data_IF_891176817703
#
_entry.id   IF_891176817703
#
_cell.length_a   1.000
_cell.length_b   1.000
_cell.length_c   1.000
_cell.angle_alpha   90.00
_cell.angle_beta   90.00
_cell.angle_gamma   90.00
#
_symmetry.space_group_name_H-M   'P 1'
#
loop_
_entity.id
_entity.type
_entity.pdbx_description
1 polymer ?
#
# COMPACT_ATOMS: atom_id res chain seq x y z
N UNK A 1 -20.43 21.51 -21.04
CA UNK A 1 -19.55 20.90 -19.59
C UNK A 1 -20.61 20.13 -18.74
N UNK A 2 -20.31 19.25 -18.64
CA UNK A 2 -21.63 18.09 -17.55
C UNK A 2 -21.44 18.50 -15.95
N UNK A 3 -22.32 17.80 -15.17
CA UNK A 3 -22.42 18.64 -14.13
C UNK A 3 -21.97 18.64 -13.07
N UNK A 4 -20.75 17.49 -13.53
CA UNK A 4 -19.91 17.13 -12.56
C UNK A 4 -18.46 17.95 -12.39
N UNK A 5 -18.31 18.60 -13.91
CA UNK A 5 -17.22 19.47 -14.09
C UNK A 5 -18.14 20.89 -13.53
N UNK A 6 -18.83 20.82 -14.06
CA UNK A 6 -19.92 22.14 -13.33
C UNK A 6 -19.79 22.16 -11.92
N UNK A 7 -19.94 21.65 -11.18
CA UNK A 7 -20.03 21.44 -9.44
C UNK A 7 -18.23 21.32 -8.89
N UNK A 8 -17.60 20.98 -9.54
CA UNK A 8 -15.72 21.26 -9.51
C UNK A 8 -15.09 22.37 -9.88
N UNK A 9 -16.24 23.31 -10.73
CA UNK A 9 -15.66 24.58 -11.01
C UNK A 9 -16.67 25.42 -9.85
N UNK A 10 -18.10 25.15 -9.53
CA UNK A 10 -18.39 26.13 -8.20
C UNK A 10 -17.57 25.89 -6.99
N UNK A 11 -17.26 24.72 -6.54
CA UNK A 11 -16.22 24.41 -5.41
C UNK A 11 -14.71 25.16 -5.52
N UNK A 12 -14.04 25.32 -6.54
CA UNK A 12 -13.07 25.93 -6.85
C UNK A 12 -12.89 27.61 -6.90
N UNK A 13 -14.03 27.97 -7.26
CA UNK A 13 -14.64 29.40 -7.00
C UNK A 13 -15.12 29.83 -5.66
N UNK A 14 -15.75 28.72 -5.39
CA UNK A 14 -16.24 28.68 -3.33
C UNK A 14 -14.32 29.13 -2.73
N UNK A 15 -13.46 28.95 -3.32
CA UNK A 15 -12.17 28.93 -2.30
C UNK A 15 -12.05 27.60 -2.05
N UNK A 16 -12.50 25.92 -2.36
CA UNK A 16 -12.45 25.23 -1.79
C UNK A 16 -11.77 24.38 -3.04
N UNK A 17 -10.28 24.57 -3.15
CA UNK A 17 -9.42 23.43 -4.16
C UNK A 17 -9.32 22.27 -3.58
N UNK A 18 -9.78 21.73 -2.91
CA UNK A 18 -9.77 20.51 -1.97
C UNK A 18 -10.78 19.67 -2.23
N UNK A 19 -11.84 19.61 -2.34
CA UNK A 19 -13.69 19.46 -2.66
C UNK A 19 -13.32 19.37 -4.26
N UNK A 20 -12.62 20.68 -5.01
CA UNK A 20 -12.82 20.63 -6.19
C UNK A 20 -12.04 19.19 -7.24
N UNK A 21 -11.06 19.22 -6.65
CA UNK A 21 -9.70 18.21 -6.52
C UNK A 21 -10.19 16.42 -6.64
N UNK A 22 -11.06 16.74 -5.66
CA UNK A 22 -11.78 15.63 -4.80
C UNK A 22 -13.29 15.15 -6.21
N UNK A 23 -13.44 15.90 -6.03
CA UNK A 23 -15.23 15.92 -7.38
C UNK A 23 -14.29 15.74 -8.77
N UNK A 24 -13.24 16.21 -9.45
CA UNK A 24 -12.78 15.75 -10.65
C UNK A 24 -12.44 14.43 -10.32
N UNK A 25 -11.72 13.66 -9.47
CA UNK A 25 -10.90 12.34 -9.25
C UNK A 25 -12.21 11.38 -9.35
N UNK A 26 -13.49 11.73 -8.56
CA UNK A 26 -14.52 10.77 -8.72
C UNK A 26 -15.27 10.75 -10.17
N UNK A 27 -15.15 12.09 -10.69
CA UNK A 27 -15.68 11.84 -12.03
C UNK A 27 -15.11 11.47 -12.69
N UNK A 28 -13.52 11.22 -12.81
CA UNK A 28 -12.56 11.08 -14.06
C UNK A 28 -12.72 10.71 -15.21
N UNK A 29 -13.24 9.46 -14.68
CA UNK A 29 -13.48 8.31 -16.51
C UNK A 29 -15.01 8.48 -17.11
N UNK A 30 -15.59 9.74 -16.88
CA UNK A 30 -16.37 10.41 -17.48
C UNK A 30 -16.72 11.17 -18.43
N UNK A 31 -15.17 12.01 -18.04
CA UNK A 31 -14.73 13.64 -17.92
C UNK A 31 -13.74 13.42 -19.22
N UNK A 32 -13.84 14.37 -20.48
CA UNK A 32 -12.72 13.91 -21.47
C UNK A 32 -11.75 15.26 -20.73
N UNK A 33 -10.46 14.66 -21.09
CA UNK A 33 -9.35 15.29 -20.41
C UNK A 33 -9.00 16.79 -20.85
N UNK A 34 -9.49 17.48 -22.09
CA UNK A 34 -9.40 18.50 -22.63
C UNK A 34 -10.29 19.59 -21.87
N UNK A 35 -11.16 19.29 -21.20
CA UNK A 35 -12.11 19.20 -20.80
C UNK A 35 -11.90 20.29 -19.73
N UNK A 36 -11.38 19.08 -18.83
CA UNK A 36 -10.85 19.45 -17.31
C UNK A 36 -9.46 20.26 -17.32
N UNK A 37 -8.68 20.25 -18.16
CA UNK A 37 -7.72 20.52 -18.17
C UNK A 37 -7.58 22.27 -17.86
N UNK A 38 -8.23 23.05 -18.45
CA UNK A 38 -8.50 24.29 -18.17
C UNK A 38 -8.50 24.47 -16.34
N UNK A 39 -9.33 23.57 -15.48
CA UNK A 39 -9.42 23.79 -13.92
C UNK A 39 -8.56 23.22 -13.44
N UNK A 40 -7.60 21.65 -14.00
CA UNK A 40 -6.45 21.53 -13.48
C UNK A 40 -5.70 22.36 -13.54
N UNK A 41 -5.01 23.58 -15.09
CA UNK A 41 -4.27 23.70 -14.52
C UNK A 41 -4.45 24.91 -13.32
N UNK A 42 -5.70 25.63 -13.29
CA UNK A 42 -5.90 26.67 -12.15
C UNK A 42 -5.64 26.17 -10.55
N UNK A 43 -6.37 24.62 -10.32
CA UNK A 43 -5.14 24.31 -9.56
C UNK A 43 -4.25 23.93 -9.27
N UNK A 44 -3.15 23.34 -9.97
CA UNK A 44 -1.80 23.04 -10.14
C UNK A 44 -1.10 24.67 -9.75
N UNK A 45 -1.68 25.51 -10.53
CA UNK A 45 -0.85 26.84 -10.43
C UNK A 45 -0.80 27.57 -9.00
N UNK A 46 -2.26 26.95 -8.29
CA UNK A 46 -2.72 27.19 -6.72
C UNK A 46 -1.82 26.46 -6.09
N UNK A 47 -1.51 25.61 -6.33
CA UNK A 47 -0.84 24.63 -5.70
C UNK A 47 0.77 24.80 -6.23
N UNK A 48 1.16 25.63 -6.75
CA UNK A 48 2.57 25.57 -6.92
C UNK A 48 3.83 24.76 -8.14
N UNK A 49 2.18 23.60 -8.93
CA UNK A 49 2.42 22.76 -9.50
C UNK A 49 2.93 23.16 -11.01
N UNK A 50 4.14 23.85 -11.08
CA UNK A 50 4.21 24.53 -12.55
C UNK A 50 4.13 23.39 -13.71
N UNK A 51 5.06 22.57 -13.46
CA UNK A 51 4.65 21.31 -14.57
C UNK A 51 3.31 20.39 -15.10
N UNK A 52 2.79 20.45 -13.92
CA UNK A 52 1.01 19.84 -14.22
C UNK A 52 0.21 21.47 -15.13
N UNK A 53 0.61 22.09 -14.21
CA UNK A 53 -0.19 23.62 -14.77
C UNK A 53 0.34 23.96 -16.28
N UNK A 54 1.42 23.68 -16.77
CA UNK A 54 2.07 23.61 -18.40
C UNK A 54 1.34 22.67 -19.11
N UNK A 55 1.59 21.31 -18.24
CA UNK A 55 1.14 20.14 -19.50
C UNK A 55 -0.68 20.79 -19.94
N UNK A 56 -1.13 20.82 -18.41
CA UNK A 56 -2.33 21.15 -18.74
C UNK A 56 -3.00 22.33 -19.37
N UNK A 57 -2.54 23.24 -19.24
CA UNK A 57 -2.33 24.88 -20.39
C UNK A 57 -2.27 23.90 -22.12
N UNK A 58 -1.45 23.54 -21.89
CA UNK A 58 -1.06 22.75 -23.73
C UNK A 58 -1.89 21.84 -23.72
N UNK A 59 -2.82 20.96 -23.07
CA UNK A 59 -3.49 19.91 -23.74
C UNK A 59 -4.96 21.05 -23.96
N UNK A 60 -5.46 21.73 -22.72
CA UNK A 60 -6.51 22.63 -23.22
C UNK A 60 -6.02 23.24 -24.70
N UNK A 61 -5.34 23.79 -25.44
CA UNK A 61 -5.01 24.67 -26.61
C UNK A 61 -4.61 23.60 -27.55
N UNK A 62 -4.70 22.20 -27.30
CA UNK A 62 -4.76 21.06 -28.58
C UNK A 62 -5.06 19.51 -28.25
N UNK A 63 -6.28 19.80 -27.98
CA UNK A 63 -6.97 18.54 -27.14
C UNK A 63 -6.71 17.29 -28.08
N UNK A 64 -6.31 17.28 -29.27
CA UNK A 64 -5.83 15.94 -30.13
C UNK A 64 -5.04 15.31 -30.34
N UNK A 65 -4.23 16.04 -29.64
CA UNK A 65 -2.40 15.65 -29.74
C UNK A 65 -1.56 14.86 -28.58
N UNK A 66 -1.04 13.69 -29.10
CA UNK A 66 -1.08 12.28 -28.42
C UNK A 66 0.10 12.79 -27.36
N UNK A 67 1.03 13.29 -27.67
CA UNK A 67 2.15 14.29 -26.66
C UNK A 67 1.52 14.87 -25.19
N UNK A 68 0.98 16.09 -25.89
CA UNK A 68 0.49 16.70 -25.18
C UNK A 68 -0.96 15.88 -23.96
N UNK A 69 -1.60 15.50 -24.41
CA UNK A 69 -2.26 14.18 -23.89
C UNK A 69 -1.37 13.30 -22.75
N UNK A 70 0.21 12.72 -23.38
CA UNK A 70 1.12 12.06 -22.47
C UNK A 70 1.77 12.87 -21.33
N UNK A 71 1.77 14.33 -21.43
CA UNK A 71 2.43 15.11 -20.81
C UNK A 71 1.72 15.62 -19.66
N UNK A 72 0.26 15.47 -19.82
CA UNK A 72 -0.50 15.58 -18.89
C UNK A 72 -0.75 14.45 -18.11
N UNK A 73 -0.79 13.42 -19.07
CA UNK A 73 -1.34 12.22 -18.07
C UNK A 73 0.27 11.87 -16.78
N UNK A 74 1.35 12.21 -17.57
CA UNK A 74 2.28 11.88 -17.18
C UNK A 74 2.95 12.54 -15.82
N UNK A 75 1.86 14.29 -15.71
CA UNK A 75 1.51 15.19 -15.09
C UNK A 75 1.33 14.97 -13.96
N UNK A 76 -0.05 14.49 -13.80
CA UNK A 76 -1.12 13.71 -13.32
C UNK A 76 -0.51 12.55 -12.17
N UNK A 77 0.32 11.63 -12.78
CA UNK A 77 0.93 10.98 -12.03
C UNK A 77 1.96 11.33 -11.26
N UNK A 78 2.58 12.21 -11.48
CA UNK A 78 3.81 12.63 -11.03
C UNK A 78 3.79 13.32 -9.77
N UNK A 79 1.66 13.99 -10.00
CA UNK A 79 1.29 14.48 -8.63
C UNK A 79 0.31 14.14 -7.77
N UNK A 80 0.13 13.13 -7.98
CA UNK A 80 -0.08 11.88 -7.07
C UNK A 80 -1.85 12.31 -7.40
N UNK A 81 -2.34 12.70 -8.54
CA UNK A 81 -3.80 12.86 -9.24
C UNK A 81 -4.06 11.67 -10.37
N UNK A 82 -3.30 10.29 -10.47
CA UNK A 82 -2.80 9.47 -11.50
C UNK A 82 -5.09 9.25 -12.13
N UNK A 83 -6.34 9.14 -11.19
CA UNK A 83 -7.18 9.06 -11.26
C UNK A 83 -7.43 10.33 -12.84
N UNK A 84 -7.23 11.47 -12.89
CA UNK A 84 -6.72 12.58 -14.03
C UNK A 84 -6.40 11.74 -15.33
N UNK A 85 -5.05 10.85 -15.40
CA UNK A 85 -4.23 10.32 -15.98
C UNK A 85 -4.84 9.68 -16.75
N UNK A 86 -5.62 8.66 -16.37
CA UNK A 86 -6.24 7.82 -17.27
C UNK A 86 -6.65 7.58 -18.74
N UNK A 87 -7.77 8.80 -18.42
CA UNK A 87 -8.31 9.13 -19.34
C UNK A 87 -7.60 9.41 -20.71
N UNK A 88 -6.50 10.28 -20.71
CA UNK A 88 -5.93 10.69 -20.90
C UNK A 88 -4.69 10.00 -21.61
N UNK A 89 -3.97 9.18 -20.90
CA UNK A 89 -3.16 8.35 -21.63
C UNK A 89 -3.89 7.23 -22.28
N UNK A 90 -5.44 6.47 -21.82
CA UNK A 90 -5.84 5.72 -22.78
C UNK A 90 -6.27 6.38 -24.19
N UNK A 91 -6.51 7.71 -24.52
CA UNK A 91 -6.77 8.91 -25.20
C UNK A 91 -5.64 8.88 -26.03
N UNK A 92 -4.32 9.04 -25.30
CA UNK A 92 -3.20 9.23 -26.27
C UNK A 92 -2.44 7.45 -26.73
N UNK A 93 -2.95 6.23 -26.08
CA UNK A 93 -2.56 4.87 -26.33
C UNK A 93 -3.10 4.93 -27.89
N UNK A 94 -4.53 5.22 -27.15
CA UNK A 94 -5.69 5.10 -28.57
C UNK A 94 -5.25 5.99 -29.82
N UNK A 95 -4.68 6.84 -29.88
CA UNK A 95 -4.28 7.87 -31.21
C UNK A 95 -3.06 7.44 -31.40
N UNK A 96 -2.19 6.97 -30.69
CA UNK A 96 -0.53 6.40 -31.14
C UNK A 96 -0.53 5.21 -32.00
N UNK A 97 -1.87 4.28 -31.39
CA UNK A 97 -1.66 3.01 -32.67
C UNK A 97 -3.22 3.29 -33.94
N UNK A 98 -3.69 4.58 -33.64
CA UNK A 98 -4.21 4.55 -35.15
C UNK A 98 -3.30 4.23 -36.65
N UNK A 99 -4.45 3.82 -37.12
CA UNK A 99 -3.05 3.67 -39.03
C UNK A 99 -3.05 4.98 -39.41
N UNK A 100 -2.11 5.34 -39.92
CA UNK A 100 -1.85 6.66 -40.29
C UNK A 100 -1.17 7.51 -38.49
N UNK A 101 -0.94 7.27 -37.89
CA UNK A 101 -0.26 7.62 -36.52
C UNK A 101 1.21 8.46 -36.96
N UNK A 102 1.68 9.40 -36.88
CA UNK A 102 3.01 9.60 -37.73
C UNK A 102 4.50 9.01 -36.85
N UNK A 103 4.56 7.98 -37.35
CA UNK A 103 5.83 7.17 -36.99
C UNK A 103 6.69 8.39 -37.73
N UNK A 104 7.41 9.03 -36.94
CA UNK A 104 8.52 10.26 -36.91
C UNK A 104 10.02 8.77 -36.89
N UNK A 105 9.85 8.69 -38.54
CA UNK A 105 10.90 7.68 -39.23
C UNK A 105 11.90 9.30 -39.24
N UNK A 106 13.41 8.62 -38.24
CA UNK A 106 14.18 10.15 -38.42
C UNK A 106 15.12 9.86 -39.84
N UNK A 107 14.93 10.73 -40.53
CA UNK A 107 15.69 10.86 -41.32
C UNK A 107 16.12 12.31 -41.69
N UNK A 108 16.07 12.82 -40.76
CA UNK A 108 16.71 14.09 -40.66
C UNK A 108 17.04 14.66 -39.82
N UNK A 109 17.93 14.16 -39.18
CA UNK A 109 19.21 14.59 -37.98
C UNK A 109 19.66 15.55 -37.83
N UNK A 110 19.00 16.90 -38.18
CA UNK A 110 20.15 17.97 -37.67
C UNK A 110 20.41 17.90 -36.38
N UNK A 111 21.90 17.61 -36.37
CA UNK A 111 22.21 17.80 -34.38
C UNK A 111 22.11 18.86 -33.98
N UNK A 112 21.21 18.88 -33.11
CA UNK A 112 20.88 20.04 -31.92
C UNK A 112 21.46 19.11 -30.68
N UNK A 113 22.21 19.48 -29.95
CA UNK A 113 22.83 18.61 -28.74
C UNK A 113 21.50 19.50 -28.06
N UNK A 114 20.39 19.05 -27.00
CA UNK A 114 20.00 19.46 -26.53
C UNK A 114 18.73 18.00 -26.24
N UNK A 115 19.47 17.57 -24.54
CA UNK A 115 18.67 16.84 -23.42
C UNK A 115 17.49 16.07 -24.08
N UNK A 116 17.76 14.99 -23.75
CA UNK A 116 17.45 13.42 -23.84
C UNK A 116 15.58 13.41 -24.08
N UNK A 117 15.01 13.89 -24.95
CA UNK A 117 13.76 13.67 -25.23
C UNK A 117 13.62 11.98 -25.73
N UNK A 118 13.44 10.82 -25.02
CA UNK A 118 13.36 9.53 -25.70
C UNK A 118 12.17 9.75 -26.22
N UNK A 119 11.65 9.40 -27.39
CA UNK A 119 10.56 9.27 -28.50
C UNK A 119 9.37 8.77 -27.38
N UNK A 120 7.97 9.44 -28.19
CA UNK A 120 7.56 8.67 -27.21
C UNK A 120 6.79 7.64 -28.28
N UNK A 121 6.69 6.59 -27.73
CA UNK A 121 5.91 5.35 -28.55
C UNK A 121 4.88 4.82 -28.02
N UNK A 122 4.01 3.76 -28.82
CA UNK A 122 2.79 3.59 -28.19
C UNK A 122 2.92 2.63 -26.57
N UNK A 123 4.32 1.58 -26.42
CA UNK A 123 4.52 0.42 -25.40
C UNK A 123 5.08 2.02 -24.41
N UNK A 124 5.79 2.71 -24.58
CA UNK A 124 6.16 3.73 -23.62
C UNK A 124 4.47 4.56 -22.68
N UNK A 125 3.49 4.87 -23.57
CA UNK A 125 2.16 5.17 -23.14
C UNK A 125 1.21 4.16 -22.36
N UNK A 126 1.41 3.04 -22.60
CA UNK A 126 1.09 1.73 -22.54
C UNK A 126 1.66 1.63 -21.14
N UNK A 127 2.81 1.99 -20.68
CA UNK A 127 3.63 1.74 -19.33
C UNK A 127 3.03 3.04 -18.33
N UNK A 128 2.89 3.95 -18.63
CA UNK A 128 2.59 5.03 -18.13
C UNK A 128 1.11 4.82 -17.48
N UNK A 129 0.05 4.66 -18.49
CA UNK A 129 -1.11 4.02 -18.35
C UNK A 129 -1.78 2.84 -17.21
N UNK A 130 -0.49 1.88 -17.15
CA UNK A 130 -0.64 0.72 -16.29
C UNK A 130 -0.26 1.59 -14.93
N UNK A 131 0.95 2.32 -15.09
CA UNK A 131 1.27 3.06 -13.89
C UNK A 131 0.26 3.64 -12.74
N UNK A 132 -0.93 4.79 -14.29
CA UNK A 132 -1.79 5.38 -13.61
C UNK A 132 -3.28 5.00 -12.87
N UNK A 133 -2.79 3.06 -13.63
CA UNK A 133 -3.94 2.10 -12.85
C UNK A 133 -3.65 1.97 -11.79
N UNK A 134 -2.16 1.34 -11.60
CA UNK A 134 -1.60 0.87 -10.38
C UNK A 134 -1.56 1.91 -9.15
N UNK A 135 -1.48 3.13 -9.34
CA UNK A 135 -1.87 3.81 -8.25
C UNK A 135 -3.00 4.60 -7.83
N UNK A 136 -3.88 3.67 -8.43
CA UNK A 136 -5.89 4.02 -8.70
C UNK A 136 -5.96 2.45 -7.74
N UNK A 137 -5.54 1.71 -7.98
CA UNK A 137 -5.68 0.10 -7.73
C UNK A 137 -6.27 -0.24 -8.09
N UNK A 138 -6.40 0.16 -9.77
CA UNK A 138 -7.09 -0.51 -10.84
C UNK A 138 -6.88 -1.69 -11.51
N UNK A 139 -6.06 -2.53 -10.84
CA UNK A 139 -5.00 -3.47 -11.48
C UNK A 139 -5.70 -4.64 -12.38
N UNK A 140 -7.45 -4.72 -12.22
CA UNK A 140 -7.98 -5.92 -13.13
C UNK A 140 -7.99 -5.03 -14.56
N UNK A 141 -8.04 -3.59 -14.75
CA UNK A 141 -7.89 -2.90 -15.78
C UNK A 141 -6.79 -3.07 -16.30
N UNK A 142 -5.55 -2.93 -15.54
CA UNK A 142 -4.18 -2.98 -15.82
C UNK A 142 -3.81 -4.00 -16.85
N UNK A 143 -4.35 -5.03 -16.07
CA UNK A 143 -4.28 -6.47 -16.45
C UNK A 143 -4.87 -6.12 -17.68
N UNK A 144 -5.85 -5.91 -17.77
CA UNK A 144 -6.95 -5.74 -19.37
C UNK A 144 -6.32 -5.40 -20.51
N UNK A 145 -5.52 -3.96 -20.06
CA UNK A 145 -5.07 -3.52 -21.00
C UNK A 145 -3.88 -3.85 -20.74
N UNK A 146 -3.07 -5.05 -20.35
CA UNK A 146 -1.96 -5.18 -20.64
C UNK A 146 -1.97 -6.75 -21.74
N UNK A 147 -3.18 -7.20 -21.56
CA UNK A 147 -3.60 -8.60 -22.23
C UNK A 147 -3.86 -7.75 -23.62
N UNK A 148 -4.71 -6.71 -23.92
CA UNK A 148 -5.05 -6.37 -25.11
C UNK A 148 -4.24 -6.33 -25.92
N UNK A 149 -2.79 -5.46 -25.24
CA UNK A 149 -1.63 -4.96 -26.16
C UNK A 149 -0.52 -6.03 -25.75
N UNK A 150 -0.29 -7.40 -25.99
CA UNK A 150 0.68 -8.11 -25.43
C UNK A 150 1.79 -7.96 -26.36
N UNK A 151 1.02 -7.56 -27.69
CA UNK A 151 2.30 -7.49 -28.66
C UNK A 151 2.82 -6.51 -28.55
N UNK A 152 2.75 -5.18 -27.92
CA UNK A 152 3.89 -4.74 -27.67
C UNK A 152 4.55 -4.88 -26.11
N UNK A 153 4.35 -5.87 -26.28
CA UNK A 153 5.18 -6.04 -24.71
C UNK A 153 6.68 -7.04 -24.67
N UNK A 154 7.49 -6.53 -24.30
CA UNK A 154 8.83 -7.07 -24.07
C UNK A 154 8.73 -7.81 -22.35
N UNK A 155 9.55 -8.76 -22.48
CA UNK A 155 9.70 -9.43 -20.72
C UNK A 155 9.54 -8.28 -19.89
N UNK A 156 10.83 -7.72 -19.68
CA UNK A 156 11.36 -6.88 -18.39
C UNK A 156 11.41 -5.67 -19.13
N UNK A 157 10.53 -4.26 -18.76
CA UNK A 157 9.68 -4.68 -17.11
C UNK A 157 8.18 -5.11 -17.74
N UNK A 158 7.94 -5.26 -19.33
CA UNK A 158 6.72 -4.83 -19.09
C UNK A 158 5.41 -6.40 -19.01
N UNK A 159 5.68 -7.78 -19.29
CA UNK A 159 5.57 -8.63 -18.66
C UNK A 159 5.54 -8.83 -16.97
N UNK A 160 6.56 -8.42 -16.62
CA UNK A 160 6.77 -8.47 -15.22
C UNK A 160 5.38 -7.35 -14.68
N UNK A 161 4.90 -6.32 -15.56
CA UNK A 161 4.06 -5.67 -15.01
C UNK A 161 2.92 -6.18 -15.16
N UNK A 162 2.22 -7.56 -16.00
CA UNK A 162 1.42 -8.34 -16.34
C UNK A 162 1.52 -9.42 -14.97
N UNK A 163 2.34 -9.80 -15.15
CA UNK A 163 2.60 -10.32 -13.25
C UNK A 163 1.77 -9.88 -12.00
N UNK A 164 2.55 -9.06 -11.73
CA UNK A 164 1.88 -8.29 -10.88
C UNK A 164 0.86 -7.84 -10.43
N UNK A 165 0.28 -7.09 -11.87
CA UNK A 165 -1.21 -6.70 -12.18
C UNK A 165 -1.97 -7.87 -12.25
N UNK A 166 -1.74 -9.53 -12.15
CA UNK A 166 -2.44 -10.72 -12.31
C UNK A 166 -2.57 -10.71 -10.76
N UNK A 167 -1.30 -10.70 -10.14
CA UNK A 167 -1.10 -10.99 -8.47
C UNK A 167 -2.30 -10.12 -7.77
N UNK A 168 -1.79 -8.99 -7.87
CA UNK A 168 -2.50 -7.83 -7.33
C UNK A 168 -4.41 -7.75 -7.54
N UNK A 169 -4.84 -8.90 -8.78
CA UNK A 169 -6.11 -8.87 -9.08
C UNK A 169 -6.09 -9.99 -8.61
N UNK A 170 -5.55 -11.15 -8.59
CA UNK A 170 -6.24 -12.72 -7.45
C UNK A 170 -6.18 -13.54 -8.83
N UNK A 171 -5.55 -13.35 -9.60
CA UNK A 171 -5.19 -14.20 -11.17
C UNK A 171 -4.07 -15.21 -10.76
N UNK A 172 -3.48 -15.81 -9.80
CA UNK A 172 -2.29 -16.57 -9.50
C UNK A 172 -1.73 -17.55 -10.63
N UNK A 173 -3.18 -18.25 -11.44
CA UNK A 173 -3.21 -19.24 -12.23
C UNK A 173 -2.24 -18.29 -13.32
N UNK A 174 -2.98 -17.08 -13.79
CA UNK A 174 -2.42 -16.08 -14.47
C UNK A 174 -0.97 -15.57 -14.73
N UNK A 175 -0.60 -14.84 -13.40
CA UNK A 175 0.76 -14.62 -12.98
C UNK A 175 1.65 -15.22 -13.07
N UNK A 176 1.42 -16.68 -12.61
CA UNK A 176 2.23 -17.80 -12.29
C UNK A 176 2.55 -18.21 -14.00
N UNK A 177 1.90 -18.76 -14.67
CA UNK A 177 1.91 -18.96 -16.26
C UNK A 177 2.68 -17.98 -17.17
N UNK A 178 2.61 -16.57 -16.82
CA UNK A 178 3.37 -15.32 -17.49
C UNK A 178 4.78 -15.25 -16.46
N UNK A 179 4.69 -15.54 -15.44
CA UNK A 179 6.21 -15.52 -14.95
C UNK A 179 7.10 -16.37 -15.17
N UNK A 180 6.49 -17.85 -15.50
CA UNK A 180 7.19 -18.71 -15.68
C UNK A 180 7.92 -18.78 -17.25
N UNK A 181 7.16 -18.16 -17.94
CA UNK A 181 7.40 -17.81 -19.40
C UNK A 181 8.54 -16.71 -19.37
N UNK A 182 8.70 -16.30 -18.38
CA UNK A 182 9.75 -14.74 -18.50
C UNK A 182 11.31 -15.22 -18.83
N UNK A 183 11.90 -14.61 -19.35
CA UNK A 183 13.31 -14.89 -19.25
C UNK A 183 14.44 -14.43 -17.83
N UNK A 184 15.34 -14.94 -17.52
CA UNK A 184 15.97 -14.82 -16.37
C UNK A 184 15.82 -12.98 -16.47
N UNK A 185 15.83 -12.26 -14.81
CA UNK A 185 15.87 -11.01 -14.82
C UNK A 185 17.19 -10.64 -14.58
N UNK A 186 17.65 -9.41 -15.17
CA UNK A 186 19.07 -8.50 -14.82
C UNK A 186 18.83 -7.52 -14.51
N UNK A 187 20.00 -7.19 -13.47
CA UNK A 187 20.45 -5.90 -13.43
C UNK A 187 18.85 -5.52 -12.02
N UNK A 188 18.77 -3.85 -12.90
CA UNK A 188 17.60 -4.00 -11.03
C UNK A 188 16.73 -4.25 -11.11
N UNK A 189 15.93 -5.48 -12.26
CA UNK A 189 15.00 -6.28 -12.41
C UNK A 189 15.12 -7.36 -11.77
N UNK A 190 16.45 -7.65 -10.85
CA UNK A 190 16.44 -9.28 -10.68
C UNK A 190 15.71 -8.99 -8.76
N UNK A 191 15.72 -8.03 -7.79
CA UNK A 191 14.81 -7.62 -7.17
C UNK A 191 13.49 -7.98 -7.29
N UNK A 192 12.76 -7.13 -8.24
CA UNK A 192 11.43 -7.31 -8.16
C UNK A 192 11.05 -8.90 -8.79
N UNK A 193 11.48 -9.45 -9.57
CA UNK A 193 11.51 -11.00 -9.79
C UNK A 193 11.46 -11.97 -8.83
N UNK A 194 12.60 -11.77 -7.88
CA UNK A 194 12.58 -12.73 -6.64
C UNK A 194 11.51 -12.00 -5.97
N UNK A 195 10.99 -10.93 -5.69
CA UNK A 195 9.65 -10.72 -4.76
C UNK A 195 8.56 -11.63 -5.51
N UNK A 196 8.42 -11.28 -6.48
CA UNK A 196 7.17 -11.68 -7.35
C UNK A 196 7.22 -13.28 -6.92
N UNK A 197 8.21 -13.80 -7.36
CA UNK A 197 8.40 -15.32 -7.32
C UNK A 197 8.00 -15.66 -6.13
N UNK A 198 9.07 -15.24 -4.92
CA UNK A 198 8.68 -15.39 -3.31
C UNK A 198 6.57 -15.37 -3.09
N UNK A 199 6.25 -14.42 -3.30
CA UNK A 199 4.43 -13.84 -3.85
C UNK A 199 3.82 -15.26 -4.14
N UNK A 200 4.05 -15.63 -5.65
CA UNK A 200 3.56 -16.64 -6.18
C UNK A 200 3.99 -18.10 -5.25
N UNK A 201 5.22 -18.27 -4.64
CA UNK A 201 5.19 -19.52 -3.92
C UNK A 201 4.60 -19.80 -2.56
N UNK A 202 4.53 -18.44 -1.97
CA UNK A 202 3.80 -18.49 -1.08
C UNK A 202 2.06 -18.51 -1.27
N UNK A 203 1.64 -17.75 -2.66
CA UNK A 203 0.43 -18.04 -3.04
C UNK A 203 -0.33 -19.81 -3.41
N UNK A 204 0.96 -20.55 -3.84
CA UNK A 204 0.68 -21.97 -3.92
C UNK A 204 0.75 -22.74 -2.79
N UNK A 205 2.01 -22.29 -1.57
CA UNK A 205 1.74 -23.43 -0.23
C UNK A 205 0.54 -22.82 0.79
N UNK A 206 -0.44 -21.53 0.24
CA UNK A 206 -0.62 -21.24 1.32
C UNK A 206 -1.77 -20.68 0.27
N UNK A 207 -2.79 -20.87 -0.31
CA UNK A 207 -3.63 -20.15 -1.22
C UNK A 207 -4.74 -19.50 -0.35
N UNK A 208 -4.95 -18.30 -0.67
CA UNK A 208 -5.84 -17.29 -0.28
C UNK A 208 -7.33 -18.18 -0.56
N UNK A 209 -8.48 -17.94 0.28
CA UNK A 209 -9.87 -18.41 0.24
C UNK A 209 -10.41 -18.26 -1.30
N UNK A 210 -10.48 -16.71 -1.06
CA UNK A 210 -11.14 -16.15 -2.14
C UNK A 210 -10.48 -14.14 -1.87
N UNK A 211 -11.13 -13.33 -2.92
CA UNK A 211 -10.98 -11.90 -2.91
C UNK A 211 -11.35 -11.27 -1.88
N UNK A 212 -11.77 -12.14 -0.60
CA UNK A 212 -11.99 -11.45 0.92
C UNK A 212 -11.09 -11.81 1.67
N UNK A 213 -10.56 -12.71 1.45
CA UNK A 213 -8.99 -13.35 2.21
C UNK A 213 -8.31 -12.76 2.96
N UNK A 214 -8.55 -11.51 3.68
CA UNK A 214 -7.78 -10.51 4.15
C UNK A 214 -6.20 -11.28 4.81
N UNK A 215 -6.46 -12.26 5.27
CA UNK A 215 -4.76 -12.78 6.13
C UNK A 215 -4.43 -13.41 5.02
N UNK A 216 -5.10 -14.36 4.19
CA UNK A 216 -4.47 -15.09 2.58
C UNK A 216 -3.61 -14.56 1.81
N UNK A 217 -4.50 -12.97 1.40
CA UNK A 217 -3.63 -12.05 0.81
C UNK A 217 -2.66 -11.30 1.26
N UNK A 218 -2.59 -11.22 2.52
CA UNK A 218 -1.75 -10.45 3.61
C UNK A 218 -0.53 -11.11 3.41
N UNK A 219 -0.53 -12.66 3.80
CA UNK A 219 0.37 -13.30 3.71
C UNK A 219 1.12 -13.38 2.64
N UNK A 220 0.17 -13.65 1.31
CA UNK A 220 0.52 -14.02 -0.43
C UNK A 220 1.64 -12.46 -0.59
N UNK A 221 1.14 -11.43 -0.51
CA UNK A 221 1.80 -10.54 -0.78
C UNK A 221 2.49 -9.31 -0.49
N UNK A 222 2.77 -9.58 1.14
CA UNK A 222 3.93 -9.00 2.21
C UNK A 222 4.59 -10.22 2.46
N UNK A 223 4.31 -11.56 2.78
CA UNK A 223 5.11 -12.55 3.44
C UNK A 223 4.92 -12.77 5.13
N UNK A 224 4.12 -11.37 5.87
CA UNK A 224 3.35 -11.15 6.80
C UNK A 224 2.79 -12.12 7.30
N UNK A 225 2.31 -12.33 8.34
CA UNK A 225 1.23 -12.88 9.59
C UNK A 225 0.00 -11.97 9.87
N UNK A 226 -1.08 -11.49 9.48
CA UNK A 226 -2.02 -10.62 9.95
C UNK A 226 -2.61 -11.58 11.16
N UNK A 227 -2.34 -10.86 12.46
CA UNK A 227 -3.36 -12.23 13.85
C UNK A 227 -4.58 -11.72 14.13
N UNK A 228 -5.01 -10.30 13.78
CA UNK A 228 -6.41 -10.15 14.02
C UNK A 228 -6.98 -9.42 12.54
N UNK A 229 -8.39 -9.75 12.96
CA UNK A 229 -8.90 -9.32 11.85
C UNK A 229 -9.96 -8.18 12.47
N UNK A 230 -10.74 -6.95 11.63
CA UNK A 230 -11.51 -5.80 12.36
C UNK A 230 -12.79 -6.63 12.33
N UNK A 231 -13.32 -7.31 13.65
CA UNK A 231 -14.71 -8.01 14.24
C UNK A 231 -16.02 -6.89 13.69
N UNK A 232 -15.57 -5.37 12.90
CA UNK A 232 -16.35 -4.36 12.16
C UNK A 232 -16.63 -4.19 10.88
N UNK A 233 -17.38 -3.95 10.06
CA UNK A 233 -17.42 -3.46 8.74
C UNK A 233 -16.89 -4.14 7.44
N UNK A 234 -17.36 -5.44 7.75
CA UNK A 234 -16.32 -6.35 6.86
C UNK A 234 -17.73 -6.15 5.79
N UNK A 235 -18.81 -6.47 5.37
CA UNK A 235 -19.60 -6.17 4.00
C UNK A 235 -19.45 -4.51 3.88
N UNK A 236 -19.24 -3.57 4.71
CA UNK A 236 -19.16 -2.02 3.92
C UNK A 236 -17.51 -1.74 3.73
N UNK A 237 -16.72 -2.25 3.50
CA UNK A 237 -15.79 -2.53 2.85
C UNK A 237 -14.68 -2.70 3.82
N UNK A 238 -14.64 -2.64 4.66
CA UNK A 238 -13.34 -3.10 5.53
C UNK A 238 -12.70 -3.91 5.39
N UNK A 239 -13.43 -4.99 5.09
CA UNK A 239 -13.23 -6.30 5.18
C UNK A 239 -11.82 -6.56 5.75
N UNK A 240 -12.21 -6.77 7.52
CA UNK A 240 -11.22 -7.05 8.19
C UNK A 240 -10.34 -6.02 8.35
N UNK A 241 -10.44 -4.70 8.40
CA UNK A 241 -9.28 -3.43 8.86
C UNK A 241 -10.37 -2.35 9.21
N UNK A 242 -9.84 -1.73 9.56
CA UNK A 242 -9.92 -0.34 10.50
C UNK A 242 -9.63 0.29 9.59
N UNK A 243 -11.11 1.93 9.98
CA UNK A 243 -10.61 2.88 9.21
C UNK A 243 -10.06 4.03 9.97
N UNK A 244 -10.77 4.13 11.49
CA UNK A 244 -10.07 4.51 12.96
C UNK A 244 -10.11 3.22 14.05
N UNK A 245 -9.01 3.54 14.96
CA UNK A 245 -8.89 2.53 15.95
C UNK A 245 -8.48 4.03 17.27
N UNK A 246 -9.25 4.25 17.93
CA UNK A 246 -8.36 4.76 19.19
C UNK A 246 -8.20 3.61 20.19
N UNK A 247 -6.64 2.84 20.10
CA UNK A 247 -6.47 1.74 20.70
C UNK A 247 -6.49 2.21 22.06
N UNK A 248 -5.69 1.15 22.81
CA UNK A 248 -6.08 0.62 24.27
C UNK A 248 -4.92 -0.68 24.70
N UNK A 249 -5.03 -0.66 26.39
CA UNK A 249 -3.80 -1.46 26.61
C UNK A 249 -4.07 -2.71 26.62
N UNK A 250 -5.56 -3.18 26.36
CA UNK A 250 -6.49 -4.68 26.71
C UNK A 250 -5.88 -5.02 24.53
N UNK A 251 -6.53 -4.28 24.12
CA UNK A 251 -5.89 -4.82 22.53
C UNK A 251 -4.15 -4.67 22.05
N UNK A 252 -3.64 -3.88 22.98
CA UNK A 252 -2.09 -4.06 23.17
C UNK A 252 -1.62 -5.17 23.74
N UNK A 253 -2.06 -5.66 24.84
CA UNK A 253 -1.97 -7.18 25.32
C UNK A 253 -2.62 -8.40 24.76
N UNK A 254 -3.69 -8.06 24.03
CA UNK A 254 -4.23 -9.34 22.90
C UNK A 254 -3.32 -9.26 21.55
N UNK A 255 -2.59 -8.26 21.14
CA UNK A 255 -1.74 -8.43 20.23
C UNK A 255 -0.35 -9.11 20.38
N UNK A 256 -0.22 -8.98 21.86
CA UNK A 256 1.05 -10.25 21.93
C UNK A 256 0.68 -11.16 22.37
N UNK A 257 -0.15 -11.87 22.73
CA UNK A 257 -1.39 -12.84 22.63
C UNK A 257 -1.17 -14.20 21.67
N UNK A 258 -1.71 -12.97 20.70
CA UNK A 258 -1.76 -13.25 19.25
C UNK A 258 -0.37 -13.33 18.99
N UNK A 259 0.70 -12.71 18.84
CA UNK A 259 1.82 -13.03 18.23
C UNK A 259 2.71 -14.70 19.05
N UNK A 260 2.51 -14.59 20.44
CA UNK A 260 2.79 -15.74 20.92
C UNK A 260 1.85 -17.03 20.33
N UNK A 261 0.68 -16.90 20.19
CA UNK A 261 0.33 -18.32 19.06
C UNK A 261 1.07 -18.50 18.00
N UNK A 262 1.33 -17.11 17.28
CA UNK A 262 1.81 -17.32 15.94
C UNK A 262 3.18 -17.85 16.26
N UNK A 263 3.95 -17.70 16.96
CA UNK A 263 5.71 -17.89 17.35
C UNK A 263 5.40 -19.71 17.46
N UNK A 264 4.38 -20.15 18.72
CA UNK A 264 4.23 -21.41 19.09
C UNK A 264 3.69 -21.90 17.90
N UNK A 265 2.55 -22.02 16.78
CA UNK A 265 2.43 -22.17 15.85
C UNK A 265 3.10 -23.09 14.80
N UNK A 266 3.82 -21.78 14.36
CA UNK A 266 5.40 -21.58 13.67
C UNK A 266 6.23 -22.75 14.36
N UNK A 267 6.35 -22.74 15.20
CA UNK A 267 7.65 -23.38 16.01
C UNK A 267 9.11 -22.29 16.30
N UNK A 268 8.49 -21.29 16.21
CA UNK A 268 9.58 -20.07 16.26
C UNK A 268 9.91 -19.62 17.74
N UNK A 269 11.04 -19.46 18.53
CA UNK A 269 11.51 -18.88 19.94
C UNK A 269 12.67 -18.15 19.95
N UNK A 270 12.48 -16.72 19.76
CA UNK A 270 13.38 -16.05 20.10
C UNK A 270 13.82 -15.98 20.96
N UNK A 271 14.98 -15.72 20.99
CA UNK A 271 16.37 -15.80 21.85
C UNK A 271 16.41 -14.51 23.02
N UNK A 272 16.01 -12.86 22.22
CA UNK A 272 15.33 -11.92 22.62
C UNK A 272 14.59 -10.93 22.16
N UNK A 273 14.48 -9.79 22.56
CA UNK A 273 13.51 -8.79 22.06
C UNK A 273 14.58 -7.48 21.53
N UNK A 274 14.42 -6.89 20.74
CA UNK A 274 15.04 -5.67 20.56
C UNK A 274 14.35 -4.71 20.80
N UNK A 275 15.39 -3.27 21.53
CA UNK A 275 13.61 -2.70 21.63
C UNK A 275 14.29 -1.29 20.30
N UNK A 276 13.35 -1.15 19.94
CA UNK A 276 13.64 0.65 18.95
C UNK A 276 13.72 1.42 20.39
N UNK A 277 13.60 2.54 19.56
CA UNK A 277 13.99 3.57 20.34
C UNK A 277 13.01 4.65 20.68
N UNK A 278 11.69 4.73 20.02
CA UNK A 278 10.82 5.29 20.24
C UNK A 278 9.97 4.30 21.82
N UNK A 279 8.84 5.69 22.24
CA UNK A 279 8.43 5.32 23.80
C UNK A 279 7.75 4.07 23.74
N UNK A 280 6.66 4.21 22.37
CA UNK A 280 5.26 3.52 22.66
C UNK A 280 6.11 1.77 21.74
N UNK A 281 6.88 2.14 20.79
CA UNK A 281 7.65 0.38 20.59
C UNK A 281 8.48 0.02 21.43
N UNK A 282 9.17 0.81 22.33
CA UNK A 282 10.13 0.35 23.80
C UNK A 282 9.07 -0.24 24.41
N UNK A 283 8.26 0.41 24.92
CA UNK A 283 6.91 -0.08 26.01
C UNK A 283 6.51 -1.53 25.57
N UNK A 284 6.06 -1.54 24.16
CA UNK A 284 5.22 -2.87 23.48
C UNK A 284 6.53 -3.93 24.04
N UNK A 285 7.72 -3.76 23.65
CA UNK A 285 9.25 -4.41 23.40
C UNK A 285 9.51 -5.25 24.52
N UNK A 286 9.22 -4.14 26.14
CA UNK A 286 9.57 -4.66 27.08
C UNK A 286 8.35 -5.92 27.65
N UNK A 287 6.56 -5.16 27.18
CA UNK A 287 5.96 -6.20 27.83
C UNK A 287 6.23 -7.60 26.74
N UNK A 288 6.38 -7.34 25.78
CA UNK A 288 6.79 -8.47 24.90
C UNK A 288 7.86 -9.75 25.57
N UNK A 289 9.01 -9.19 25.90
CA UNK A 289 10.06 -9.82 26.45
C UNK A 289 9.75 -10.35 27.26
N UNK A 290 9.01 -9.52 28.78
CA UNK A 290 8.73 -10.53 30.04
C UNK A 290 7.50 -11.24 29.71
N UNK A 291 6.70 -11.45 28.48
CA UNK A 291 5.16 -12.18 27.97
C UNK A 291 5.69 -13.47 27.72
N UNK A 292 6.90 -13.62 27.32
CA UNK A 292 7.74 -14.65 26.07
C UNK A 292 8.97 -15.07 27.26
N UNK A 293 9.74 -14.84 28.55
CA UNK A 293 10.30 -14.82 29.07
C UNK A 293 11.66 -14.84 28.82
N UNK A 294 11.90 -13.72 27.77
CA UNK A 294 13.11 -13.95 27.05
C UNK A 294 13.85 -12.31 27.38
N UNK A 295 15.18 -11.93 27.42
CA UNK A 295 16.06 -10.92 28.15
C UNK A 295 15.63 -9.67 26.76
N UNK A 296 15.21 -8.55 26.70
CA UNK A 296 15.60 -7.39 25.98
C UNK A 296 16.80 -6.54 26.40
N UNK A 297 17.01 -6.09 25.13
CA UNK A 297 17.70 -5.15 24.54
C UNK A 297 17.99 -4.09 23.64
N UNK A 298 18.23 -2.86 23.53
CA UNK A 298 18.25 -2.13 22.37
C UNK A 298 18.47 -2.73 21.17
N UNK A 299 17.84 -2.58 20.34
CA UNK A 299 17.82 -3.22 18.30
C UNK A 299 19.28 -3.14 18.34
N UNK A 300 19.97 -3.50 17.19
CA UNK A 300 20.86 -3.32 16.43
C UNK A 300 21.10 -4.21 15.51
N UNK A 301 20.76 -3.59 14.02
CA UNK A 301 21.18 -4.80 12.97
C UNK A 301 21.61 -5.95 12.82
N UNK A 302 21.68 -6.97 12.53
CA UNK A 302 22.48 -8.27 12.24
C UNK A 302 22.50 -8.81 13.68
N UNK A 303 20.98 -8.66 14.48
CA UNK A 303 21.52 -9.67 15.83
C UNK A 303 20.88 -10.81 15.47
N UNK A 304 21.33 -11.94 15.72
CA UNK A 304 20.44 -12.96 15.70
C UNK A 304 19.37 -13.82 16.34
N UNK A 305 18.07 -14.30 15.84
CA UNK A 305 17.49 -14.68 16.88
C UNK A 305 16.48 -13.68 17.76
N UNK A 306 16.66 -12.47 17.03
CA UNK A 306 16.09 -11.46 17.71
C UNK A 306 14.21 -11.13 17.33
N UNK A 307 13.97 -11.39 18.33
CA UNK A 307 12.19 -10.72 18.08
C UNK A 307 12.37 -8.70 17.96
N UNK A 308 12.27 -8.05 16.85
CA UNK A 308 12.28 -6.79 17.23
C UNK A 308 10.87 -6.49 17.22
N UNK A 309 10.18 -5.41 18.37
CA UNK A 309 9.08 -5.05 18.38
C UNK A 309 8.80 -3.30 17.74
N UNK A 310 7.62 -3.41 17.01
CA UNK A 310 7.38 -1.78 17.19
C UNK A 310 5.70 -1.78 17.47
N UNK A 311 5.16 -0.28 17.29
CA UNK A 311 4.30 -0.12 17.82
C UNK A 311 3.28 0.13 16.49
N UNK A 312 3.79 1.69 15.70
CA UNK A 312 3.32 1.55 14.34
C UNK A 312 5.08 1.80 13.56
N UNK A 313 5.33 1.37 12.31
CA UNK A 313 6.69 1.78 12.11
C UNK A 313 6.63 2.71 11.32
N UNK A 314 5.42 3.58 10.90
CA UNK A 314 5.73 5.16 10.45
C UNK A 314 6.02 5.96 11.75
N UNK A 315 5.54 5.53 12.61
CA UNK A 315 6.11 6.29 13.92
C UNK A 315 8.00 6.52 14.92
N UNK A 316 8.33 5.10 13.89
CA UNK A 316 9.99 4.92 14.18
C UNK A 316 10.75 5.47 13.86
N UNK A 317 12.04 5.55 14.23
CA UNK A 317 13.40 6.30 13.77
C UNK A 317 13.29 5.75 11.92
N UNK A 318 13.39 6.26 10.56
CA UNK A 318 13.28 5.90 9.36
C UNK A 318 14.61 5.53 9.41
N UNK A 319 15.93 5.19 9.95
CA UNK A 319 17.39 4.67 9.67
C UNK A 319 17.48 3.07 10.43
N UNK A 320 16.07 3.67 12.14
CA UNK A 320 15.91 2.32 12.51
C UNK A 320 14.98 1.11 11.16
N UNK A 321 14.41 1.43 10.57
CA UNK A 321 13.09 1.21 9.92
C UNK A 321 14.05 0.56 8.55
N UNK A 322 15.05 1.06 8.09
CA UNK A 322 15.71 0.77 7.04
C UNK A 322 16.70 0.01 7.09
N UNK A 323 17.01 -0.06 8.72
CA UNK A 323 18.01 -1.57 8.82
C UNK A 323 17.44 -2.79 9.33
N UNK A 324 15.96 -2.50 9.36
CA UNK A 324 14.87 -3.41 9.26
C UNK A 324 14.97 -4.20 7.77
N UNK A 325 15.29 -3.70 6.85
CA UNK A 325 14.69 -4.49 5.93
C UNK A 325 15.46 -5.80 5.17
N UNK A 326 16.79 -5.89 5.17
CA UNK A 326 17.26 -7.26 5.04
C UNK A 326 17.42 -7.69 6.84
N UNK A 327 17.03 -9.35 6.83
CA UNK A 327 16.92 -9.73 8.11
C UNK A 327 18.47 -10.97 8.41
N UNK A 328 18.78 -10.34 9.49
CA UNK A 328 19.43 -11.59 10.03
C UNK A 328 19.14 -12.90 10.38
N UNK A 329 19.64 -13.48 10.72
CA UNK A 329 19.47 -15.17 10.86
C UNK A 329 18.17 -15.39 11.65
N UNK A 330 16.93 -16.26 11.36
CA UNK A 330 16.28 -16.18 12.98
C UNK A 330 15.55 -15.11 13.41
N UNK A 331 16.06 -13.47 12.46
CA UNK A 331 15.08 -12.63 13.36
C UNK A 331 13.94 -12.15 12.54
N UNK A 332 12.85 -11.51 13.58
CA UNK A 332 11.32 -11.57 13.45
C UNK A 332 11.35 -10.23 13.85
N UNK A 333 10.38 -9.42 12.99
CA UNK A 333 9.56 -8.08 12.98
C UNK A 333 7.92 -8.52 13.18
N UNK A 334 7.85 -7.62 14.89
CA UNK A 334 6.38 -7.47 14.74
C UNK A 334 6.00 -6.12 14.61
N UNK A 335 4.73 -5.91 14.42
CA UNK A 335 4.25 -4.86 14.24
C UNK A 335 2.41 -4.13 14.97
N UNK A 336 2.38 -3.97 15.77
CA UNK A 336 1.26 -3.93 17.10
C UNK A 336 -0.24 -3.37 15.43
N UNK A 337 0.46 -1.80 15.00
CA UNK A 337 -0.76 -1.46 14.13
C UNK A 337 0.03 -0.83 12.58
N UNK A 338 -0.14 -0.99 11.95
CA UNK A 338 0.65 -1.45 10.36
C UNK A 338 -0.84 -0.30 9.79
N UNK A 339 -0.40 0.91 9.15
CA UNK A 339 -1.02 1.57 8.61
C UNK A 339 -0.65 0.92 6.75
N UNK A 340 -2.54 0.61 6.55
CA UNK A 340 -2.38 -0.25 5.27
C UNK A 340 -3.38 1.07 4.19
N UNK A 341 -3.14 2.37 4.84
CA UNK A 341 -3.13 3.69 3.52
C UNK A 341 -1.78 4.25 3.15
N UNK A 342 -1.03 3.94 4.30
CA UNK A 342 0.50 4.62 3.84
C UNK A 342 1.49 3.71 4.63
N UNK A 343 1.76 2.38 3.62
CA UNK A 343 2.45 1.34 4.13
C UNK A 343 3.67 2.05 4.38
N UNK A 344 4.28 1.53 5.65
CA UNK A 344 5.82 1.71 6.10
C UNK A 344 6.78 1.33 5.50
N UNK A 345 7.75 1.76 5.56
CA UNK A 345 9.55 1.68 4.50
C UNK A 345 9.34 -0.31 4.33
N UNK A 346 9.29 -0.63 5.57
CA UNK A 346 9.26 -2.43 5.55
C UNK A 346 8.36 -3.10 5.88
N UNK A 347 7.83 -4.17 5.96
CA UNK A 347 6.30 -5.35 5.92
C UNK A 347 7.13 -5.90 7.25
N UNK A 348 5.88 -6.00 8.24
CA UNK A 348 6.46 -6.67 9.48
C UNK A 348 6.42 -8.33 9.18
N UNK A 349 6.96 -9.15 9.37
CA UNK A 349 7.10 -10.46 9.76
C UNK A 349 5.56 -11.18 10.07
N UNK A 350 4.84 -10.39 11.58
CA UNK A 350 3.53 -10.30 12.18
C UNK A 350 3.40 -9.40 12.67
N UNK A 351 1.80 -8.55 12.36
CA UNK A 351 1.26 -7.55 12.25
C UNK A 351 0.06 -7.66 12.74
N UNK A 352 -0.29 -6.95 13.68
CA UNK A 352 -1.60 -7.30 14.66
C UNK A 352 -2.90 -6.81 14.09
N UNK A 353 -2.90 -5.08 13.64
CA UNK A 353 -3.96 -4.37 12.84
C UNK A 353 -3.72 -4.00 12.06
N UNK A 354 -4.61 -3.76 11.16
CA UNK A 354 -4.41 -3.22 9.48
C UNK A 354 -5.21 -1.81 9.68
N UNK A 355 -4.66 -0.70 10.30
CA UNK A 355 -5.54 0.40 10.12
C UNK A 355 -5.09 1.54 9.33
N UNK A 356 -6.10 2.69 9.56
CA UNK A 356 -6.34 3.61 8.27
C UNK A 356 -4.97 4.84 9.45
N UNK A 357 -6.25 5.26 10.57
CA UNK A 357 -5.74 5.78 11.43
C UNK A 357 -5.88 4.93 13.16
N UNK A 358 -4.96 5.45 13.73
CA UNK A 358 -4.50 4.75 14.93
C UNK A 358 -4.45 6.06 16.06
N UNK A 359 -4.75 5.83 17.12
CA UNK A 359 -4.21 6.27 18.38
C UNK A 359 -4.06 5.79 19.41
N UNK A 360 -2.67 6.11 19.51
CA UNK A 360 -1.86 4.54 20.79
C UNK A 360 -2.49 5.27 22.10
N UNK A 361 -2.87 4.15 22.91
CA UNK A 361 -3.20 4.22 24.28
C UNK A 361 -2.70 5.24 25.18
N UNK A 362 -1.37 5.95 24.46
CA UNK A 362 -0.59 6.43 25.54
C UNK A 362 -0.72 8.24 24.77
N UNK A 363 -1.52 8.06 23.59
CA UNK A 363 -1.19 9.55 23.20
C UNK A 363 -2.83 10.09 23.51
N UNK A 364 -2.76 11.66 23.38
CA UNK A 364 -4.28 12.21 23.70
C UNK A 364 -5.70 11.64 22.87
N UNK A 365 -6.51 10.66 23.55
CA UNK A 365 -7.52 9.95 22.99
C UNK A 365 -8.83 10.98 22.58
N UNK A 366 -9.53 10.96 21.99
CA UNK A 366 -10.75 11.58 21.78
C UNK A 366 -11.83 10.75 22.78
N UNK A 367 -12.34 12.03 23.96
CA UNK A 367 -13.80 11.49 24.80
C UNK A 367 -14.38 12.45 24.62
N UNK A 368 -16.00 11.97 24.48
CA UNK A 368 -17.08 12.52 24.51
C UNK A 368 -18.11 13.24 26.03
N UNK A 369 -18.20 13.84 26.34
CA UNK A 369 -18.53 14.64 27.82
C UNK A 369 -19.78 13.96 27.70
N UNK A 370 -20.69 13.63 29.07
CA UNK A 370 -22.11 13.57 28.76
C UNK A 370 -22.97 13.91 28.24
N UNK A 371 -22.83 15.15 28.04
CA UNK A 371 -23.80 16.52 26.93
C UNK A 371 -23.17 16.65 25.45
N UNK A 372 -22.19 15.52 24.88
CA UNK A 372 -21.47 15.21 23.82
C UNK A 372 -20.55 16.43 22.98
N UNK A 373 -19.91 17.02 24.29
CA UNK A 373 -19.03 17.98 24.21
C UNK A 373 -17.74 17.13 23.56
N UNK A 374 -16.75 17.65 22.74
CA UNK A 374 -15.63 16.65 22.32
C UNK A 374 -14.20 17.26 23.56
N UNK A 375 -13.96 16.32 24.31
CA UNK A 375 -13.17 16.28 25.29
C UNK A 375 -11.91 15.76 24.74
N UNK A 376 -10.32 16.20 24.46
CA UNK A 376 -9.27 15.56 24.39
C UNK A 376 -8.26 15.13 26.13
N UNK A 377 -8.26 14.25 25.87
CA UNK A 377 -7.61 13.86 27.06
C UNK A 377 -6.17 13.88 27.16
N UNK A 378 -5.52 14.39 28.31
CA UNK A 378 -3.99 14.96 28.28
C UNK A 378 -3.08 13.15 27.79
N UNK A 379 -2.35 13.11 27.21
CA UNK A 379 -1.29 12.26 26.94
C UNK A 379 -0.24 11.55 28.05
N UNK A 380 -0.41 10.46 27.93
CA UNK A 380 -0.27 9.81 29.56
C UNK A 380 1.48 10.13 29.31
N UNK A 381 1.92 10.12 30.51
CA UNK A 381 3.45 10.83 30.98
C UNK A 381 4.16 9.55 31.31
N UNK A 382 3.51 8.70 31.58
CA UNK A 382 4.22 7.23 31.81
C UNK A 382 5.71 7.14 31.48
N UNK A 383 6.68 6.09 32.08
CA UNK A 383 7.86 5.98 31.79
C UNK A 383 8.09 4.78 30.71
N UNK A 384 8.24 4.34 29.49
CA UNK A 384 8.11 3.57 28.55
C UNK A 384 7.96 1.90 29.54
N UNK A 385 8.72 1.74 30.65
CA UNK A 385 8.58 0.46 31.98
C UNK A 385 7.28 0.67 32.28
N UNK A 386 6.75 1.83 32.93
CA UNK A 386 5.00 1.71 33.50
C UNK A 386 4.03 1.54 32.48
N UNK A 387 4.40 1.79 31.23
CA UNK A 387 2.98 1.67 30.09
C UNK A 387 3.82 0.29 29.60
N UNK A 388 4.98 -0.46 29.86
CA UNK A 388 4.84 -2.11 29.34
C UNK A 388 4.51 -2.65 30.95
N UNK A 389 4.16 -2.11 32.44
CA UNK A 389 3.79 -3.27 33.07
C UNK A 389 1.95 -2.62 33.03
N UNK A 390 1.66 -1.53 32.28
CA UNK A 390 -0.17 -1.55 32.04
C UNK A 390 -0.48 -2.23 30.63
N UNK A 391 0.38 -2.74 29.94
CA UNK A 391 0.28 -3.49 29.02
C UNK A 391 -0.31 -5.16 29.39
N UNK A 392 0.69 -5.56 30.71
CA UNK A 392 1.07 -6.67 31.35
C UNK A 392 0.33 -6.55 32.22
N UNK A 393 -0.79 -5.89 32.58
CA UNK A 393 -2.01 -6.10 33.58
C UNK A 393 -3.13 -5.70 32.86
N UNK A 394 -3.31 -5.61 31.64
CA UNK A 394 -4.43 -5.41 30.94
C UNK A 394 -5.18 -6.93 30.44
N UNK A 395 -6.52 -6.72 30.13
CA UNK A 395 -6.98 -7.94 30.02
C UNK A 395 -7.13 -7.90 28.80
N UNK A 396 -6.26 -9.45 28.22
CA UNK A 396 -6.12 -9.76 26.29
C UNK A 396 -7.86 -10.45 25.70
N UNK A 397 -8.36 -9.53 25.69
CA UNK A 397 -9.88 -9.64 25.52
C UNK A 397 -10.08 -9.25 23.69
N UNK A 398 -10.87 -9.69 23.06
CA UNK A 398 -10.66 -9.18 21.83
C UNK A 398 -12.20 -8.53 21.71
N UNK A 399 -11.80 -7.75 20.90
CA UNK A 399 -12.76 -6.21 20.86
C UNK A 399 -14.49 -7.02 20.61
N UNK A 400 -15.41 -6.88 21.33
CA UNK A 400 -16.74 -7.13 20.21
C UNK A 400 -17.27 -7.10 19.17
N UNK A 401 -18.05 -7.51 18.67
CA UNK A 401 -17.71 -7.43 16.74
C UNK A 401 -19.45 -7.04 16.55
N UNK A 402 -19.88 -6.15 15.12
CA UNK A 402 -21.13 -5.74 14.80
C UNK A 402 -21.83 -7.17 14.78
N UNK A 403 -21.38 -8.29 15.15
CA UNK A 403 -22.62 -9.41 14.66
C UNK A 403 -22.08 -9.75 13.50
N UNK A 404 -21.83 -9.07 12.02
CA UNK A 404 -21.85 -9.30 11.05
C UNK A 404 -20.77 -9.66 10.16
N UNK A 405 -19.27 -9.13 10.88
CA UNK A 405 -17.91 -9.76 10.56
C UNK A 405 -17.85 -11.21 10.69
N UNK A 406 -17.10 -11.59 10.33
CA UNK A 406 -16.58 -13.25 9.84
C UNK A 406 -15.92 -13.71 11.41
N UNK A 407 -16.06 -14.46 12.40
CA UNK A 407 -15.45 -14.38 13.32
C UNK A 407 -13.75 -15.06 13.19
N UNK A 408 -12.80 -14.76 14.04
CA UNK A 408 -11.51 -14.97 13.81
C UNK A 408 -10.86 -15.55 15.53
N UNK A 409 -11.56 -16.79 15.41
CA UNK A 409 -10.59 -17.65 16.90
C UNK A 409 -9.35 -17.99 16.94
N UNK A 410 -8.66 -18.16 17.73
CA UNK A 410 -6.86 -18.24 17.91
C UNK A 410 -7.29 -19.69 17.36
N UNK A 411 -7.86 -20.64 17.27
CA UNK A 411 -7.45 -21.79 16.18
C UNK A 411 -6.96 -21.62 14.83
N UNK A 412 -8.06 -20.34 14.38
CA UNK A 412 -7.76 -20.12 12.84
C UNK A 412 -6.65 -19.97 12.77
N UNK A 413 -6.24 -18.61 13.59
CA UNK A 413 -5.07 -17.80 13.68
C UNK A 413 -4.06 -18.90 13.50
N UNK A 414 -3.80 -20.34 14.32
CA UNK A 414 -2.94 -20.69 14.66
C UNK A 414 -2.63 -21.73 13.69
N UNK A 415 -3.82 -22.19 12.99
CA UNK A 415 -4.17 -23.24 12.13
C UNK A 415 -3.37 -22.72 10.69
N UNK A 416 -3.33 -21.34 10.38
CA UNK A 416 -2.97 -20.97 9.41
C UNK A 416 -1.22 -20.25 9.77
N UNK A 417 -0.46 -19.92 10.71
CA UNK A 417 0.75 -19.78 10.82
C UNK A 417 1.33 -20.88 10.63
N UNK A 418 0.94 -22.20 11.74
CA UNK A 418 1.46 -23.42 10.40
C UNK A 418 1.48 -23.73 9.59
N UNK A 419 0.70 -23.70 8.55
CA UNK A 419 0.67 -23.71 7.39
C UNK A 419 1.51 -22.73 6.48
N UNK A 420 1.67 -22.04 6.97
CA UNK A 420 2.79 -20.63 6.44
C UNK A 420 4.26 -20.75 6.89
N UNK A 421 4.40 -21.49 8.13
CA UNK A 421 5.70 -21.77 8.92
C UNK A 421 7.35 -21.78 7.53
N UNK A 422 6.33 -23.02 7.31
CA UNK A 422 7.89 -23.55 5.93
C UNK A 422 8.39 -22.45 5.01
N UNK A 423 7.24 -21.57 4.59
CA UNK A 423 7.84 -20.24 3.51
C UNK A 423 7.87 -18.97 4.69
N UNK A 424 7.49 -18.77 5.48
CA UNK A 424 7.38 -17.92 6.41
C UNK A 424 8.62 -17.17 6.97
N UNK A 425 8.82 -15.59 6.82
CA UNK A 425 10.02 -14.67 7.52
C UNK A 425 11.56 -14.99 6.64
N UNK A 426 11.04 -15.20 5.20
CA UNK A 426 12.24 -15.31 4.27
C UNK A 426 12.69 -14.18 3.25
N UNK A 427 13.59 -13.48 2.97
CA UNK A 427 13.93 -12.84 2.00
C UNK A 427 13.80 -11.56 2.80
N UNK A 428 14.14 -10.45 1.94
CA UNK A 428 13.79 -8.83 2.41
C UNK A 428 12.44 -8.49 2.73
N UNK A 429 12.36 -7.64 3.50
CA UNK A 429 11.05 -6.72 3.72
C UNK A 429 10.37 -6.11 3.09
N UNK A 430 10.42 -6.86 2.08
CA UNK A 430 10.15 -5.21 0.46
C UNK A 430 8.46 -4.47 1.17
N UNK A 431 9.04 -3.09 0.60
CA UNK A 431 7.40 -2.43 0.94
C UNK A 431 6.45 -3.08 0.29
N UNK A 432 5.30 -3.40 0.16
CA UNK A 432 3.69 -3.35 -0.59
C UNK A 432 2.92 -2.36 -0.32
N UNK A 433 2.67 -1.64 -1.52
CA UNK A 433 1.82 -0.49 -1.61
C UNK A 433 0.17 -0.57 -1.53
N UNK A 434 -0.25 -1.85 -2.49
CA UNK A 434 -1.46 -2.42 -2.78
C UNK A 434 -1.76 -3.61 -1.81
N UNK A 435 -2.81 -3.05 -1.20
CA UNK A 435 -3.92 -4.18 -0.71
C UNK A 435 -4.64 -4.95 -1.95
N UNK A 436 -3.85 -5.41 -2.75
CA UNK A 436 -4.26 -6.48 -3.77
C UNK A 436 -5.57 -6.89 -3.86
N UNK A 437 -6.56 -7.89 -4.06
CA UNK A 437 -7.50 -8.27 -4.54
C UNK A 437 -8.79 -7.84 -3.49
N UNK A 438 -8.33 -7.68 -2.40
CA UNK A 438 -9.03 -7.64 -1.07
C UNK A 438 -9.35 -5.77 -1.17
N UNK A 439 -10.68 -5.77 -1.26
CA UNK A 439 -11.36 -4.63 -1.48
C UNK A 439 -11.20 -4.01 -0.22
N UNK A 440 -10.97 -2.59 -0.26
CA UNK A 440 -10.56 -1.74 1.03
C UNK A 440 -11.50 -0.55 0.46
N UNK A 441 -12.25 0.28 1.37
CA UNK A 441 -12.77 1.69 1.67
C UNK A 441 -11.95 2.25 1.81
N UNK A 442 -11.36 3.31 1.24
CA UNK A 442 -10.42 4.50 1.96
C UNK A 442 -11.36 5.68 2.70
N UNK A 443 -11.16 5.95 3.58
CA UNK A 443 -11.83 7.18 3.91
C UNK A 443 -10.80 8.50 3.23
N UNK A 444 -11.32 9.59 2.29
CA UNK A 444 -10.32 10.27 2.07
C UNK A 444 -10.44 11.67 2.60
#
# INVERSE_FOLDING_TARGET
>A
MTTELSEAWKLFEAGDPQGSIRALRFAADGLAPAEIAPLVAKLADGAGFTDLAEASTALAAGPGDVERLYRFGYACVERGVAALAVPALREALRLSLAPGAPQRTGLFRRRTKRSGSRELTPRRVLAELVSALEDGERHPEALAVLREHDALLGDWPDRYLTVYNALMSGRTAVAREVFDALSAPEGMWVGPGERVGRMLDRAAAVPPVDDRDLRGWHHVLTGGLLTTLSPHGFDQGMTGRWAYLQDDFDSCRYGLERLRTVLVAAGRAPGSVGLLSDRGSRALGLAAARLLGVPAAPYRPGTPDVLVVAYDLNECDPQEVAGLRDRAEGELLFEHATCWTETPGVTADVCTLLVQTVVAPWEPGLAFTEDGEEERSEPDGRSAEELAEAILAADPVPQEGDGASPADPDEALAAFAARAAAGWARGPRDRIRSSGPVRSSRFA
#
